data_IF_010247694455
#
_entry.id   IF_010247694455
#
_cell.length_a   1.000
_cell.length_b   1.000
_cell.length_c   1.000
_cell.angle_alpha   90.00
_cell.angle_beta   90.00
_cell.angle_gamma   90.00
#
_symmetry.space_group_name_H-M   'P 1'
#
loop_
_entity.id
_entity.type
_entity.pdbx_description
1 polymer ?
#
# COMPACT_ATOMS: atom_id res chain seq x y z
N UNK A 1 -3.32 31.78 19.40
CA UNK A 1 -3.77 30.79 18.13
C UNK A 1 -3.00 30.21 17.38
N UNK A 2 -3.63 29.03 17.26
CA UNK A 2 -3.44 27.82 16.49
C UNK A 2 -2.32 27.79 15.63
N UNK A 3 -1.08 27.10 15.64
CA UNK A 3 -0.05 27.24 14.75
C UNK A 3 -0.57 26.12 13.81
N UNK A 4 -0.97 26.53 12.43
CA UNK A 4 -1.31 26.02 11.05
C UNK A 4 -0.37 25.24 10.83
N UNK A 5 -0.21 23.77 10.83
CA UNK A 5 0.76 23.17 10.44
C UNK A 5 1.45 23.42 8.97
N UNK A 6 2.73 23.17 9.31
CA UNK A 6 3.92 23.93 7.91
C UNK A 6 2.93 22.66 6.70
N UNK A 7 2.59 23.19 5.82
CA UNK A 7 2.17 22.18 4.65
C UNK A 7 3.65 22.00 3.85
N UNK A 8 4.29 20.71 4.11
CA UNK A 8 5.13 20.17 3.36
C UNK A 8 6.32 21.49 2.52
N UNK A 9 7.23 21.32 3.05
CA UNK A 9 8.92 22.06 2.86
C UNK A 9 8.88 21.76 1.65
N UNK A 10 8.51 21.03 0.83
CA UNK A 10 8.40 20.54 -0.65
C UNK A 10 7.81 20.65 -1.98
N UNK A 11 6.73 21.51 -1.57
CA UNK A 11 5.89 21.63 -2.10
C UNK A 11 6.03 22.41 -3.56
N UNK A 12 6.17 21.45 -5.03
CA UNK A 12 6.55 22.18 -5.84
C UNK A 12 5.39 22.39 -7.21
N UNK A 13 4.16 23.53 -6.75
CA UNK A 13 3.50 23.44 -8.10
C UNK A 13 3.71 23.16 -9.63
N UNK A 14 4.29 23.85 -10.17
CA UNK A 14 4.87 23.59 -11.34
C UNK A 14 5.72 22.58 -11.64
N UNK A 15 6.62 21.74 -11.20
CA UNK A 15 7.16 20.86 -10.94
C UNK A 15 5.97 19.44 -10.94
N UNK A 16 5.19 19.08 -10.23
CA UNK A 16 3.98 18.67 -10.07
C UNK A 16 3.25 18.69 -11.99
N UNK A 17 3.02 19.80 -11.64
CA UNK A 17 2.04 20.39 -13.40
C UNK A 17 2.88 19.71 -14.32
N UNK A 18 3.85 19.68 -14.49
CA UNK A 18 4.87 19.00 -15.49
C UNK A 18 5.22 17.54 -15.51
N UNK A 19 5.38 17.01 -14.34
CA UNK A 19 5.42 15.51 -13.98
C UNK A 19 3.87 15.21 -14.62
N UNK A 20 2.72 15.57 -14.16
CA UNK A 20 1.13 15.40 -14.40
C UNK A 20 0.86 15.45 -16.02
N UNK A 21 1.38 15.94 -16.91
CA UNK A 21 1.35 16.15 -18.25
C UNK A 21 2.48 15.20 -19.18
N UNK A 22 3.60 15.21 -17.97
CA UNK A 22 4.56 13.92 -19.09
C UNK A 22 3.96 12.44 -18.73
N UNK A 23 2.53 12.46 -18.23
CA UNK A 23 1.37 11.69 -18.13
C UNK A 23 2.66 10.16 -16.84
N UNK A 24 3.07 10.79 -16.44
CA UNK A 24 3.90 10.07 -15.12
C UNK A 24 2.77 9.01 -14.61
N UNK A 25 3.08 8.36 -14.04
CA UNK A 25 2.25 7.84 -12.43
C UNK A 25 2.67 7.87 -11.34
N UNK A 26 1.58 7.76 -10.37
CA UNK A 26 2.00 7.82 -8.61
C UNK A 26 3.54 7.80 -8.33
N UNK A 27 3.91 6.78 -8.90
CA UNK A 27 4.90 5.58 -8.29
C UNK A 27 6.48 6.93 -8.56
N UNK A 28 6.28 7.31 -9.77
CA UNK A 28 7.48 7.50 -10.41
C UNK A 28 7.25 9.33 -9.92
N UNK A 29 6.30 10.13 -9.71
CA UNK A 29 6.32 11.26 -9.29
C UNK A 29 6.43 11.57 -7.88
N UNK A 30 6.21 10.34 -7.32
CA UNK A 30 6.52 10.30 -5.72
C UNK A 30 8.05 10.03 -5.14
N UNK A 31 8.46 9.28 -6.58
CA UNK A 31 10.22 9.15 -6.52
C UNK A 31 10.87 10.43 -6.99
N UNK A 32 10.11 10.83 -7.91
CA UNK A 32 11.46 12.11 -8.22
C UNK A 32 11.12 13.39 -7.44
N UNK A 33 9.95 13.46 -6.86
CA UNK A 33 9.26 14.34 -5.60
C UNK A 33 9.87 14.20 -4.57
N UNK A 34 10.53 13.05 -3.95
CA UNK A 34 10.79 12.21 -3.01
C UNK A 34 9.72 12.54 -1.34
N UNK A 35 8.32 12.42 -2.46
CA UNK A 35 7.60 12.66 -1.18
C UNK A 35 6.65 11.22 -1.23
N UNK A 36 5.59 11.20 -0.18
CA UNK A 36 4.84 10.09 0.22
C UNK A 36 3.94 9.97 -0.47
N UNK A 37 3.01 8.60 -0.57
CA UNK A 37 1.19 9.29 -1.23
C UNK A 37 0.90 10.09 -0.80
N UNK A 38 0.68 10.13 0.34
CA UNK A 38 -0.32 11.04 1.42
C UNK A 38 0.01 12.77 0.88
N UNK A 39 1.49 12.97 0.67
CA UNK A 39 1.93 14.58 0.09
C UNK A 39 1.47 15.03 -0.62
N UNK A 40 1.58 13.20 -1.68
CA UNK A 40 1.30 13.41 -3.28
C UNK A 40 0.16 14.15 -3.17
N UNK A 41 -1.09 13.17 -2.57
CA UNK A 41 -2.88 13.39 -2.50
C UNK A 41 -2.99 15.19 -1.86
N UNK A 42 -2.30 15.41 -1.05
CA UNK A 42 -2.57 16.80 -0.53
C UNK A 42 -1.98 17.71 -1.66
N UNK A 43 -0.65 17.58 -2.21
CA UNK A 43 -0.40 18.75 -3.55
C UNK A 43 -0.87 18.44 -4.63
N UNK A 44 -1.94 17.53 -4.72
CA UNK A 44 -2.39 17.42 -5.99
C UNK A 44 -4.01 17.98 -5.90
N UNK A 45 -4.19 18.21 -4.49
CA UNK A 45 -5.74 18.77 -4.50
C UNK A 45 -5.34 20.56 -4.25
N UNK A 46 -3.74 20.72 -3.79
CA UNK A 46 -3.55 22.02 -3.52
C UNK A 46 -3.97 22.56 -4.97
N UNK A 47 -3.05 21.79 -5.94
CA UNK A 47 -2.63 22.24 -7.68
C UNK A 47 -3.90 22.42 -8.42
N UNK A 48 -5.19 21.51 -7.59
CA UNK A 48 -6.50 21.43 -8.26
C UNK A 48 -7.01 22.27 -7.88
N UNK A 49 -6.66 22.71 -7.04
CA UNK A 49 -7.73 23.92 -6.38
C UNK A 49 -7.63 25.64 -6.75
N UNK A 50 -6.33 25.73 -7.02
CA UNK A 50 -5.23 26.90 -7.51
C UNK A 50 -5.43 26.79 -8.75
N UNK A 51 -5.81 25.65 -9.58
CA UNK A 51 -5.38 25.77 -11.35
C UNK A 51 -7.25 25.85 -11.87
N UNK A 52 -8.45 25.63 -10.53
CA UNK A 52 -9.56 25.41 -11.17
C UNK A 52 -9.63 24.13 -12.05
N UNK A 53 -8.60 22.92 -11.81
CA UNK A 53 -8.56 22.02 -13.37
C UNK A 53 -8.62 20.95 -12.22
N UNK A 54 -9.23 19.27 -12.63
CA UNK A 54 -8.90 18.14 -12.61
C UNK A 54 -8.13 17.62 -13.33
N UNK A 55 -6.95 17.28 -12.37
CA UNK A 55 -5.80 16.22 -12.73
C UNK A 55 -6.00 15.11 -11.95
N UNK A 56 -5.78 14.23 -13.20
CA UNK A 56 -6.29 12.80 -12.62
C UNK A 56 -4.41 12.02 -13.02
N UNK A 57 -4.36 11.57 -11.41
CA UNK A 57 -2.81 10.90 -11.36
C UNK A 57 -2.92 8.83 -11.72
N UNK A 58 -2.45 8.67 -12.50
CA UNK A 58 -2.58 6.79 -12.34
C UNK A 58 -1.88 6.49 -11.11
N UNK A 59 -2.94 5.42 -10.62
CA UNK A 59 -2.42 4.08 -9.36
C UNK A 59 -2.11 5.32 -8.22
N UNK A 60 -2.55 6.37 -8.53
CA UNK A 60 -2.78 7.60 -6.93
C UNK A 60 -4.11 7.18 -6.30
N UNK A 61 -5.42 7.17 -6.87
CA UNK A 61 -6.63 6.83 -5.91
C UNK A 61 -6.89 5.57 -6.13
N UNK A 62 -6.02 4.48 -6.98
CA UNK A 62 -6.32 3.25 -7.06
C UNK A 62 -6.45 2.88 -5.27
N UNK A 63 -7.32 2.37 -4.81
CA UNK A 63 -7.89 1.78 -3.94
C UNK A 63 -7.39 0.55 -3.70
N UNK A 64 -6.24 -0.25 -3.00
CA UNK A 64 -6.01 -1.31 -3.22
C UNK A 64 -7.55 -2.24 -3.01
N UNK A 65 -7.54 -3.35 -3.95
CA UNK A 65 -8.46 -4.14 -3.99
C UNK A 65 -8.46 -4.83 -2.41
N UNK A 66 -9.74 -5.66 -2.16
CA UNK A 66 -9.80 -6.23 -0.46
C UNK A 66 -8.94 -7.52 -0.74
N UNK A 67 -8.66 -8.25 -2.03
CA UNK A 67 -7.60 -9.22 -2.69
C UNK A 67 -6.39 -8.72 -2.46
N UNK A 68 -5.81 -7.93 -2.98
CA UNK A 68 -4.84 -7.12 -2.67
C UNK A 68 -4.43 -6.59 -1.46
N UNK A 69 -5.05 -6.31 -0.66
CA UNK A 69 -4.83 -6.16 0.79
C UNK A 69 -4.50 -7.53 1.30
N UNK A 70 -5.37 -8.56 1.51
CA UNK A 70 -5.55 -9.53 2.25
C UNK A 70 -4.36 -10.27 1.59
N UNK A 71 -3.62 -10.17 0.47
CA UNK A 71 -2.06 -10.81 -0.18
C UNK A 71 -0.89 -10.08 0.81
N UNK A 72 -1.52 -8.44 1.10
CA UNK A 72 -0.28 -8.07 1.71
C UNK A 72 -0.06 -8.56 3.05
N UNK A 73 -1.00 -8.77 3.81
CA UNK A 73 -1.23 -10.12 5.02
C UNK A 73 0.05 -10.79 4.92
N UNK A 74 -0.27 -11.76 4.07
CA UNK A 74 0.31 -12.86 4.01
C UNK A 74 1.67 -12.66 3.58
N UNK A 75 2.67 -11.76 2.87
CA UNK A 75 3.81 -11.85 2.44
C UNK A 75 5.11 -10.61 3.66
N UNK A 76 4.32 -10.70 4.50
CA UNK A 76 5.38 -10.39 5.48
C UNK A 76 6.69 -11.21 6.50
N UNK A 77 5.41 -11.94 7.33
CA UNK A 77 5.73 -12.50 8.28
C UNK A 77 5.83 -14.19 7.89
N UNK A 78 5.83 -14.70 6.72
CA UNK A 78 5.74 -16.30 6.48
C UNK A 78 3.99 -16.76 6.50
N UNK A 79 3.22 -17.48 6.36
CA UNK A 79 2.05 -18.39 6.22
C UNK A 79 1.84 -18.11 7.45
N UNK A 80 0.47 -17.60 8.06
CA UNK A 80 -0.03 -17.54 9.20
C UNK A 80 -1.04 -18.47 8.76
N UNK A 81 -1.40 -19.11 9.89
CA UNK A 81 -2.71 -20.37 10.03
C UNK A 81 -3.07 -19.69 11.22
N UNK A 82 -4.58 -18.84 10.86
CA UNK A 82 -5.56 -18.36 11.81
C UNK A 82 -5.99 -19.71 13.10
N UNK A 83 -6.76 -19.39 13.92
CA UNK A 83 -7.04 -20.52 14.57
C UNK A 83 -8.37 -21.24 14.07
N UNK A 84 -9.12 -20.32 13.30
CA UNK A 84 -10.48 -20.72 12.43
C UNK A 84 -10.02 -22.08 11.25
N UNK A 85 -9.05 -21.41 10.48
CA UNK A 85 -8.00 -22.54 10.47
C UNK A 85 -7.72 -23.35 10.18
N UNK A 86 -7.42 -24.08 11.64
CA UNK A 86 -7.53 -24.55 12.18
C UNK A 86 -8.05 -26.00 13.14
N UNK A 87 -9.07 -25.22 13.21
CA UNK A 87 -10.68 -25.85 14.02
C UNK A 87 -10.93 -27.19 13.41
N UNK A 88 -10.38 -27.54 11.99
CA UNK A 88 -10.59 -28.87 11.82
C UNK A 88 -9.52 -29.99 11.62
N UNK A 89 -8.59 -29.31 11.73
CA UNK A 89 -7.09 -30.43 11.45
C UNK A 89 -6.36 -30.66 12.43
N UNK A 90 -7.05 -30.19 13.80
CA UNK A 90 -6.88 -30.92 15.06
C UNK A 90 -5.22 -30.47 15.37
N UNK A 91 -4.94 -28.85 14.90
CA UNK A 91 -3.98 -28.10 15.64
C UNK A 91 -4.39 -27.47 16.63
N UNK A 92 -3.85 -27.15 17.76
CA UNK A 92 -4.10 -25.96 18.42
C UNK A 92 -2.86 -24.82 18.52
N UNK A 93 -2.84 -23.67 19.00
CA UNK A 93 -1.99 -22.65 19.13
C UNK A 93 -1.21 -23.25 20.16
N UNK A 94 0.43 -23.11 19.76
CA UNK A 94 1.53 -24.42 20.82
C UNK A 94 1.42 -25.64 20.27
N UNK A 95 1.10 -26.38 19.50
CA UNK A 95 1.14 -27.54 19.20
C UNK A 95 2.48 -27.56 18.14
N UNK A 96 3.57 -28.01 18.21
CA UNK A 96 4.43 -28.38 16.92
C UNK A 96 4.08 -29.33 16.39
N UNK A 97 4.68 -29.05 14.96
CA UNK A 97 4.44 -29.90 13.75
C UNK A 97 5.48 -29.51 12.50
N UNK A 98 6.10 -30.97 12.17
CA UNK A 98 6.96 -30.83 10.64
C UNK A 98 5.76 -30.28 9.54
N UNK A 99 6.73 -29.06 8.81
CA UNK A 99 5.61 -28.78 7.42
C UNK A 99 6.50 -29.27 6.30
N UNK A 100 5.78 -29.89 5.83
CA UNK A 100 6.56 -30.18 4.44
C UNK A 100 5.49 -29.90 3.02
N UNK A 101 6.64 -29.39 2.15
CA UNK A 101 6.45 -29.33 0.51
C UNK A 101 6.35 -30.54 -0.33
N UNK A 102 4.87 -30.43 -0.77
CA UNK A 102 5.26 -31.33 -1.88
C UNK A 102 4.38 -30.95 -2.81
N UNK A 103 4.30 -30.84 -4.23
CA UNK A 103 3.81 -30.80 -5.44
C UNK A 103 2.54 -29.69 -5.30
N UNK A 104 2.94 -28.56 -4.93
CA UNK A 104 2.15 -27.11 -4.46
C UNK A 104 1.29 -27.52 -3.63
N UNK A 105 1.09 -28.24 -2.39
CA UNK A 105 0.81 -28.19 -1.29
C UNK A 105 1.16 -28.51 0.13
N UNK A 106 0.95 -27.53 0.84
CA UNK A 106 1.58 -27.52 2.54
C UNK A 106 1.05 -29.02 3.07
N UNK A 107 1.64 -29.51 3.74
CA UNK A 107 1.46 -30.58 4.64
C UNK A 107 2.21 -30.57 6.35
N UNK A 108 0.69 -30.45 6.84
CA UNK A 108 1.40 -29.96 8.58
C UNK A 108 1.75 -31.62 9.50
N UNK A 109 2.21 -32.55 9.87
CA UNK A 109 2.90 -32.69 10.65
C UNK A 109 3.11 -32.86 11.73
N UNK A 110 1.97 -33.60 12.50
CA UNK A 110 1.98 -33.12 14.29
C UNK A 110 2.99 -33.99 14.84
N UNK A 111 3.46 -33.62 15.74
CA UNK A 111 5.06 -34.03 16.48
C UNK A 111 4.46 -34.44 17.73
#
# INVERSE_FOLDING_TARGET
MKKKGSYSHNYDPERLRELIQDGKNAKEIMKELKISKYSLQEQLLMLQVEDKKLYIIKDLLDLKTEEEKKWTRYRKDGVIFSERMLRFTGFKPGDAFEMVVEEGRIILKKI
#
